data_IF_985375741814
#
_entry.id   IF_985375741814
#
_cell.length_a   1.000
_cell.length_b   1.000
_cell.length_c   1.000
_cell.angle_alpha   90.00
_cell.angle_beta   90.00
_cell.angle_gamma   90.00
#
_symmetry.space_group_name_H-M   'P 1'
#
loop_
_entity.id
_entity.type
_entity.pdbx_description
1 polymer ?
#
# COMPACT_ATOMS: atom_id res chain seq x y z
N UNK A 1 5.99 -6.77 -10.91
CA UNK A 1 5.88 -6.04 -9.51
C UNK A 1 5.34 -7.08 -8.35
N UNK A 2 5.95 -7.43 -7.42
CA UNK A 2 5.42 -7.75 -6.34
C UNK A 2 5.54 -7.29 -5.20
N UNK A 3 4.68 -6.95 -3.87
CA UNK A 3 4.62 -6.03 -2.69
C UNK A 3 4.59 -6.77 -1.42
N UNK A 4 5.02 -6.24 -0.97
CA UNK A 4 4.88 -6.63 0.64
C UNK A 4 4.16 -5.85 2.19
N UNK A 5 3.22 -5.74 1.67
CA UNK A 5 2.29 -4.38 1.99
C UNK A 5 2.27 -4.43 4.05
N UNK A 6 2.84 -3.32 4.38
CA UNK A 6 3.29 -3.33 5.47
C UNK A 6 1.94 -2.49 6.53
N UNK A 7 1.79 -2.41 7.70
CA UNK A 7 0.44 -1.72 8.11
C UNK A 7 1.06 -0.87 9.00
N UNK A 8 0.39 0.47 8.70
CA UNK A 8 1.44 1.84 9.20
C UNK A 8 1.68 1.95 10.58
N UNK A 9 0.77 1.46 11.49
CA UNK A 9 0.15 1.01 13.10
C UNK A 9 1.63 0.30 13.53
N UNK A 10 2.17 -0.89 12.74
CA UNK A 10 3.12 -1.49 12.89
C UNK A 10 4.48 -0.99 12.80
N UNK A 11 4.61 -0.23 11.58
CA UNK A 11 5.76 0.56 11.52
C UNK A 11 6.19 1.55 12.66
N UNK A 12 4.55 2.11 12.92
CA UNK A 12 4.76 3.39 14.10
C UNK A 12 5.23 2.91 15.11
N UNK A 13 4.73 1.76 15.65
CA UNK A 13 5.35 1.02 17.11
C UNK A 13 6.95 0.49 16.67
N UNK A 14 7.35 0.03 15.59
CA UNK A 14 8.90 -0.20 15.59
C UNK A 14 9.34 1.29 16.12
N UNK A 15 8.75 2.83 15.37
CA UNK A 15 10.07 3.58 15.34
C UNK A 15 9.74 3.90 17.09
N UNK A 16 8.63 4.04 17.34
CA UNK A 16 8.78 4.45 19.31
C UNK A 16 9.61 3.26 19.78
N UNK A 17 9.78 2.18 19.48
CA UNK A 17 10.59 0.92 20.39
C UNK A 17 12.38 1.32 20.32
N UNK A 18 12.46 1.54 18.88
CA UNK A 18 13.62 2.04 18.58
C UNK A 18 14.29 3.21 19.02
N UNK A 19 13.62 3.53 19.90
CA UNK A 19 14.41 4.39 20.96
C UNK A 19 14.65 4.47 21.74
N UNK A 20 13.99 3.24 22.85
CA UNK A 20 14.87 2.73 23.79
C UNK A 20 15.71 1.66 23.79
N UNK A 21 15.14 1.01 22.48
CA UNK A 21 16.39 0.00 22.38
C UNK A 21 17.75 0.29 21.85
N UNK A 22 18.33 -0.30 22.71
CA UNK A 22 19.88 0.57 22.12
C UNK A 22 20.39 -0.74 20.93
N UNK A 23 20.47 -2.17 20.88
CA UNK A 23 20.47 -2.70 19.98
C UNK A 23 19.77 -2.36 18.86
N UNK A 24 19.07 -1.49 18.49
CA UNK A 24 18.29 -0.91 17.09
C UNK A 24 19.30 0.42 17.13
N UNK A 25 20.75 0.80 17.35
CA UNK A 25 20.58 2.24 17.33
C UNK A 25 22.26 1.78 15.58
N UNK A 26 21.92 2.73 14.66
CA UNK A 26 22.52 2.71 13.52
C UNK A 26 22.45 1.40 12.95
N UNK A 27 21.01 0.66 12.51
CA UNK A 27 20.57 -0.30 12.51
C UNK A 27 19.62 -0.36 11.18
N UNK A 28 19.90 -0.79 10.12
CA UNK A 28 18.70 -0.91 9.13
C UNK A 28 17.69 -2.07 9.62
N UNK A 29 16.75 -2.04 9.59
CA UNK A 29 15.51 -3.01 9.25
C UNK A 29 14.75 -2.70 8.61
N UNK A 30 14.06 -3.94 7.27
CA UNK A 30 12.88 -4.61 6.80
C UNK A 30 11.54 -4.23 7.14
N UNK A 31 11.00 -3.72 7.20
CA UNK A 31 9.66 -3.52 7.17
C UNK A 31 8.52 -3.99 6.79
N UNK A 32 7.90 -5.53 6.69
CA UNK A 32 7.45 -5.83 5.75
C UNK A 32 6.07 -6.68 6.39
N UNK A 33 5.00 -6.52 5.45
CA UNK A 33 4.00 -7.49 5.92
C UNK A 33 4.01 -8.85 5.79
N UNK A 34 3.29 -9.49 6.40
CA UNK A 34 3.62 -11.27 6.19
C UNK A 34 3.89 -12.21 5.10
N UNK A 35 2.55 -11.70 3.90
CA UNK A 35 2.49 -12.01 3.01
C UNK A 35 2.92 -11.21 1.87
N UNK A 36 3.49 -11.87 0.36
CA UNK A 36 3.47 -11.19 -0.62
C UNK A 36 2.64 -10.98 -1.79
N UNK A 37 1.85 -10.22 -2.26
CA UNK A 37 1.40 -10.07 -3.40
C UNK A 37 2.18 -9.53 -4.77
N UNK A 38 1.07 -9.76 -5.90
CA UNK A 38 1.26 -9.24 -6.82
C UNK A 38 0.00 -7.85 -6.80
N UNK A 39 0.83 -7.21 -7.58
CA UNK A 39 -0.37 -5.91 -8.18
C UNK A 39 -1.68 -6.35 -8.27
N UNK A 40 -2.04 -7.28 -9.02
CA UNK A 40 -3.15 -8.09 -9.92
C UNK A 40 -4.05 -8.15 -9.06
N UNK A 41 -3.23 -9.15 -7.37
CA UNK A 41 -3.59 -9.92 -6.36
C UNK A 41 -4.09 -8.20 -5.52
N UNK A 42 -3.25 -7.34 -5.05
CA UNK A 42 -3.74 -5.95 -4.61
C UNK A 42 -5.27 -5.09 -4.94
N UNK A 43 -5.17 -5.23 -6.09
CA UNK A 43 -6.28 -4.46 -7.08
C UNK A 43 -7.26 -5.46 -6.91
N UNK A 44 -7.35 -6.42 -7.27
CA UNK A 44 -8.91 -7.77 -6.96
C UNK A 44 -8.96 -7.29 -5.67
N UNK A 45 -8.24 -7.67 -4.60
CA UNK A 45 -8.85 -8.14 -3.25
C UNK A 45 -9.47 -6.12 -2.90
N UNK A 46 -8.87 -5.06 -3.20
CA UNK A 46 -9.28 -3.46 -3.46
C UNK A 46 -10.55 -3.64 -4.01
N UNK A 47 -10.79 -3.86 -4.81
CA UNK A 47 -12.33 -3.96 -5.92
C UNK A 47 -13.15 -5.27 -4.89
N UNK A 48 -13.08 -5.85 -4.28
CA UNK A 48 -13.41 -7.01 -3.45
C UNK A 48 -14.21 -6.47 -2.23
N UNK A 49 -13.16 -5.62 -1.53
CA UNK A 49 -13.45 -5.08 -0.32
C UNK A 49 -14.72 -3.90 -0.91
N UNK A 50 -14.51 -3.40 -2.11
CA UNK A 50 -15.05 -1.97 -2.36
C UNK A 50 -16.52 -2.54 -2.84
N UNK A 51 -16.52 -3.24 -3.32
CA UNK A 51 -17.91 -3.95 -4.12
C UNK A 51 -17.98 -3.67 -5.31
N UNK A 52 -16.68 -3.48 -6.14
CA UNK A 52 -16.61 -2.80 -7.25
C UNK A 52 -15.82 -4.31 -8.11
N UNK A 53 -15.71 -5.48 -8.57
CA UNK A 53 -15.51 -6.25 -9.16
C UNK A 53 -14.89 -5.52 -10.61
N UNK A 54 -13.56 -5.43 -10.91
CA UNK A 54 -13.88 -4.65 -12.36
C UNK A 54 -12.62 -5.87 -12.96
N UNK A 55 -12.42 -6.17 -14.53
CA UNK A 55 -12.02 -6.94 -15.10
C UNK A 55 -10.59 -6.18 -15.51
N UNK A 56 -9.24 -7.12 -14.82
CA UNK A 56 -7.93 -6.54 -14.98
C UNK A 56 -7.76 -7.25 -16.33
N UNK A 57 -7.02 -6.49 -17.15
CA UNK A 57 -6.40 -6.38 -18.41
C UNK A 57 -4.91 -6.13 -17.82
N UNK A 58 -4.29 -7.32 -18.34
CA UNK A 58 -2.60 -6.73 -18.52
C UNK A 58 -2.13 -6.25 -20.24
N UNK A 59 -1.32 -5.21 -19.66
CA UNK A 59 -1.04 -4.35 -20.64
C UNK A 59 0.43 -4.55 -21.22
N UNK A 60 1.27 -6.15 -20.56
CA UNK A 60 2.44 -6.09 -21.32
C UNK A 60 3.22 -5.79 -20.40
N UNK A 61 4.85 -6.05 -20.71
CA UNK A 61 5.98 -5.92 -19.97
C UNK A 61 6.26 -4.98 -21.46
N UNK A 62 5.60 -3.96 -22.40
CA UNK A 62 6.22 -3.51 -23.80
C UNK A 62 5.71 -1.62 -22.98
N UNK A 63 6.12 -1.33 -24.57
CA UNK A 63 5.87 0.80 -24.40
C UNK A 63 4.49 1.00 -24.13
N UNK A 64 3.31 0.17 -23.80
CA UNK A 64 2.64 0.67 -24.19
C UNK A 64 2.02 1.07 -22.62
N UNK A 65 2.63 0.45 -21.08
CA UNK A 65 2.62 0.81 -20.11
C UNK A 65 2.78 2.00 -19.91
N UNK A 66 3.81 2.47 -20.48
CA UNK A 66 4.70 3.93 -20.23
C UNK A 66 3.76 4.63 -21.27
N UNK A 67 3.46 4.51 -22.27
CA UNK A 67 2.38 5.52 -23.42
C UNK A 67 1.46 5.72 -22.40
N UNK A 68 0.16 4.41 -21.71
CA UNK A 68 -0.66 5.51 -20.81
C UNK A 68 -0.23 5.53 -19.77
N UNK A 69 0.90 5.74 -19.24
CA UNK A 69 1.31 6.84 -17.29
C UNK A 69 1.30 7.60 -18.16
N UNK A 70 1.94 7.71 -19.56
CA UNK A 70 2.32 9.23 -20.39
C UNK A 70 0.91 10.03 -20.26
N UNK A 71 -0.02 9.69 -21.05
CA UNK A 71 -1.37 10.00 -21.02
C UNK A 71 -2.05 10.11 -19.65
N UNK A 72 -2.14 9.56 -18.57
CA UNK A 72 -2.53 9.82 -17.60
C UNK A 72 -1.65 10.86 -17.12
N UNK A 73 -0.85 10.80 -16.91
CA UNK A 73 0.41 12.06 -16.16
C UNK A 73 -0.51 13.79 -16.68
N UNK A 74 -1.26 13.28 -18.12
CA UNK A 74 -1.65 14.70 -18.42
C UNK A 74 -3.14 15.20 -17.71
N UNK A 75 -3.50 14.32 -16.68
CA UNK A 75 -5.07 14.39 -16.09
C UNK A 75 -4.07 15.43 -14.76
N UNK A 76 -5.06 16.11 -14.59
CA UNK A 76 -5.06 17.30 -12.91
C UNK A 76 -5.29 16.40 -11.75
N UNK A 77 -5.25 15.11 -11.77
CA UNK A 77 -4.57 14.26 -10.75
C UNK A 77 -4.59 12.94 -11.63
N UNK A 78 -3.43 12.65 -11.61
CA UNK A 78 -2.84 10.79 -12.12
C UNK A 78 -3.77 10.08 -11.12
N UNK A 79 -3.82 9.22 -11.39
CA UNK A 79 -3.88 7.83 -10.89
C UNK A 79 -2.49 6.95 -10.93
N UNK A 80 -1.62 6.93 -11.72
CA UNK A 80 -0.13 6.49 -11.75
C UNK A 80 0.36 7.96 -12.33
N UNK A 81 1.95 7.94 -11.96
CA UNK A 81 2.56 8.68 -12.49
C UNK A 81 3.89 7.62 -13.05
N UNK A 82 4.93 8.41 -14.25
CA UNK A 82 6.13 7.67 -14.75
C UNK A 82 7.17 6.85 -13.55
N UNK A 83 7.11 7.69 -12.28
CA UNK A 83 8.37 7.23 -11.81
C UNK A 83 7.03 5.66 -10.12
N UNK A 84 6.05 5.76 -10.19
CA UNK A 84 5.18 5.05 -9.45
C UNK A 84 5.64 3.96 -10.68
N UNK A 85 5.26 4.05 -12.49
CA UNK A 85 5.64 2.67 -12.85
C UNK A 85 7.15 1.60 -13.15
N UNK A 86 8.26 2.76 -12.40
CA UNK A 86 9.43 2.70 -12.18
C UNK A 86 9.53 1.87 -10.60
N UNK A 87 8.94 2.09 -9.69
CA UNK A 87 9.14 1.79 -8.56
C UNK A 87 8.43 0.26 -8.82
N UNK A 88 7.89 0.02 -9.71
CA UNK A 88 6.82 -0.76 -9.78
C UNK A 88 7.67 -2.30 -10.75
N UNK A 89 8.34 -1.65 -11.16
CA UNK A 89 9.85 -2.30 -11.82
C UNK A 89 10.63 -3.42 -11.04
N UNK A 90 10.75 -2.83 -9.67
CA UNK A 90 11.53 -3.50 -8.95
C UNK A 90 10.37 -3.93 -7.82
N UNK A 91 10.85 -5.26 -7.24
CA UNK A 91 9.70 -5.91 -6.56
C UNK A 91 9.98 -5.37 -4.87
N UNK A 92 9.08 -4.82 -4.21
CA UNK A 92 9.27 -4.63 -2.87
C UNK A 92 8.83 -5.09 -2.02
N UNK A 93 9.61 -5.99 -1.90
CA UNK A 93 9.62 -7.77 -0.84
C UNK A 93 11.02 -7.54 -0.12
N UNK A 94 11.05 -8.31 0.84
CA UNK A 94 11.90 -8.50 1.64
C UNK A 94 12.43 -9.94 1.45
N UNK A 95 14.04 -9.94 1.94
CA UNK A 95 14.46 -11.42 2.14
C UNK A 95 14.40 -12.06 3.09
N UNK A 96 14.35 -11.02 4.38
CA UNK A 96 14.29 -11.68 5.42
C UNK A 96 14.79 -12.05 6.40
N UNK A 97 16.61 -10.90 5.76
CA UNK A 97 17.72 -10.69 6.37
C UNK A 97 17.75 -9.97 7.55
N UNK A 98 17.23 -9.09 7.34
CA UNK A 98 17.03 -7.66 7.92
C UNK A 98 15.65 -7.13 8.97
N UNK A 99 14.99 -8.21 9.07
CA UNK A 99 13.60 -8.28 10.09
C UNK A 99 13.92 -7.54 11.12
N UNK A 100 13.23 -7.09 11.87
CA UNK A 100 13.12 -6.31 12.92
C UNK A 100 13.12 -7.21 14.26
N UNK A 101 13.58 -7.43 15.24
CA UNK A 101 13.67 -8.28 16.18
C UNK A 101 12.59 -8.75 16.73
N UNK A 102 11.77 -9.97 17.03
CA UNK A 102 9.78 -9.70 17.64
C UNK A 102 9.15 -9.36 16.41
N UNK A 103 9.55 -8.88 15.11
CA UNK A 103 8.46 -8.58 14.28
C UNK A 103 7.42 -9.36 13.86
N UNK A 104 6.17 -8.92 14.25
CA UNK A 104 4.95 -9.61 13.74
C UNK A 104 3.98 -8.71 13.40
N UNK A 105 4.03 -8.65 11.95
CA UNK A 105 3.42 -7.63 11.15
C UNK A 105 2.04 -8.40 11.27
N UNK A 106 0.93 -6.74 11.02
CA UNK A 106 -0.40 -7.81 11.00
C UNK A 106 -0.71 -7.56 9.30
N UNK A 107 -1.29 -9.09 9.01
CA UNK A 107 -2.04 -9.34 7.81
C UNK A 107 -3.32 -8.10 7.48
N UNK A 108 -2.56 -7.75 5.98
CA UNK A 108 -3.49 -6.72 5.56
C UNK A 108 -5.11 -7.28 5.54
N UNK A 109 -5.25 -8.09 4.85
CA UNK A 109 -6.43 -8.94 5.26
C UNK A 109 -7.23 -8.22 7.06
N UNK A 110 -6.83 -8.26 7.79
CA UNK A 110 -7.16 -8.10 9.01
C UNK A 110 -7.79 -5.96 9.27
N UNK A 111 -6.62 -5.67 8.52
CA UNK A 111 -6.80 -4.19 8.25
C UNK A 111 -7.45 -3.20 7.41
N UNK A 112 -7.24 -3.99 6.29
CA UNK A 112 -7.90 -3.46 5.01
C UNK A 112 -9.44 -3.31 5.15
N UNK A 113 -10.41 -3.75 5.11
CA UNK A 113 -11.92 -4.11 5.96
C UNK A 113 -12.43 -2.46 6.55
N UNK A 114 -11.24 -2.41 7.68
CA UNK A 114 -11.85 -1.27 8.32
C UNK A 114 -11.57 0.12 8.32
N UNK A 115 -10.75 0.57 6.77
CA UNK A 115 -10.95 1.43 6.41
C UNK A 115 -11.43 1.55 4.84
N UNK A 116 -11.86 0.31 4.28
CA UNK A 116 -12.03 0.36 2.56
C UNK A 116 -13.51 -0.42 2.49
N UNK A 117 -14.37 -1.09 3.36
CA UNK A 117 -15.63 -1.51 3.05
C UNK A 117 -16.47 -0.41 2.87
N UNK A 118 -17.71 -0.57 2.73
CA UNK A 118 -18.24 0.47 1.83
C UNK A 118 -18.96 1.49 2.46
N UNK A 119 -19.48 0.46 3.56
CA UNK A 119 -19.83 1.97 4.94
C UNK A 119 -18.91 2.62 5.39
N UNK A 120 -17.36 2.41 5.96
CA UNK A 120 -16.79 3.20 6.14
C UNK A 120 -16.21 4.14 5.18
N UNK A 121 -16.10 3.60 4.09
CA UNK A 121 -15.96 4.56 2.69
C UNK A 121 -17.24 5.93 2.98
N UNK A 122 -18.25 5.40 3.13
CA UNK A 122 -19.13 6.87 3.24
C UNK A 122 -19.30 7.21 4.48
N UNK A 123 -18.88 6.64 5.71
CA UNK A 123 -19.10 7.36 6.82
C UNK A 123 -17.69 8.16 6.93
N UNK A 124 -16.27 8.09 6.26
CA UNK A 124 -15.48 8.93 5.86
C UNK A 124 -15.93 9.95 4.83
N UNK A 125 -16.63 9.53 4.04
CA UNK A 125 -16.95 10.86 2.93
C UNK A 125 -18.11 12.03 4.30
N UNK A 126 -18.74 11.57 4.59
CA UNK A 126 -19.86 12.46 5.43
C UNK A 126 -18.71 12.97 6.92
N UNK A 127 -17.65 12.45 7.40
CA UNK A 127 -16.79 13.47 8.36
C UNK A 127 -15.95 13.91 6.74
N UNK A 128 -15.84 13.90 6.35
CA UNK A 128 -15.22 14.85 5.62
C UNK A 128 -16.07 16.32 5.13
N UNK A 129 -16.92 15.98 5.49
CA UNK A 129 -18.01 16.99 4.78
C UNK A 129 -18.47 18.03 6.08
N UNK A 130 -18.28 17.20 7.73
CA UNK A 130 -18.68 17.16 8.57
C UNK A 130 -17.22 18.40 8.97
N UNK A 131 -16.00 18.49 8.66
CA UNK A 131 -14.82 18.62 9.02
C UNK A 131 -14.99 19.78 8.21
N UNK A 132 -15.41 19.61 6.93
CA UNK A 132 -15.59 20.95 5.56
C UNK A 132 -16.19 22.16 6.48
N UNK A 133 -17.36 21.34 7.02
CA UNK A 133 -18.40 21.96 7.46
C UNK A 133 -18.38 23.43 8.59
N UNK A 134 -17.27 22.82 9.23
CA UNK A 134 -16.32 23.52 10.28
C UNK A 134 -16.94 22.93 12.16
N UNK A 135 -17.59 21.19 11.56
CA UNK A 135 -17.87 21.05 12.41
C UNK A 135 -17.30 19.80 12.95
#
# INVERSE_FOLDING_TARGET
ARFQPVFVGDVARVFVDCLSVRATFGQTYDLCGPKVYTLRELVEYTGQLIGKSRRIVDLGDGGWAYLQAGLLWLLPKPPMSPDNLRSMEVDSVTDGTHDYPDWQPTPLEAVAPTYLSPNEIEQLRLDRYRFRAGR
#
